data_IF_062980909592
#
_entry.id   IF_062980909592
#
_cell.length_a   1.000
_cell.length_b   1.000
_cell.length_c   1.000
_cell.angle_alpha   90.00
_cell.angle_beta   90.00
_cell.angle_gamma   90.00
#
_symmetry.space_group_name_H-M   'P 1'
#
loop_
_entity.id
_entity.type
_entity.pdbx_description
1 polymer ?
#
# COMPACT_ATOMS: atom_id res chain seq x y z
N UNK A 1 -9.30 14.31 -8.46
CA UNK A 1 -7.40 14.53 -8.65
C UNK A 1 -7.53 14.39 -7.12
N UNK A 2 -6.49 13.28 -6.74
CA UNK A 2 -5.82 12.70 -5.53
C UNK A 2 -5.59 14.58 -4.80
N UNK A 3 -5.92 14.63 -3.39
CA UNK A 3 -5.45 15.50 -2.93
C UNK A 3 -3.86 15.08 -2.48
N UNK A 4 -2.74 16.17 -2.89
CA UNK A 4 -1.38 16.17 -2.51
C UNK A 4 -1.14 16.06 -1.04
N UNK A 5 -0.83 14.69 -0.70
CA UNK A 5 -0.37 14.29 0.84
C UNK A 5 1.53 14.81 1.01
N UNK A 6 0.97 15.42 1.81
CA UNK A 6 3.12 15.57 2.75
C UNK A 6 3.46 14.48 3.24
N UNK A 7 4.66 14.04 2.81
CA UNK A 7 5.13 13.24 3.51
C UNK A 7 5.05 12.91 4.83
N UNK A 8 5.00 14.38 5.85
CA UNK A 8 4.33 13.98 7.35
C UNK A 8 3.34 13.63 7.52
N UNK A 9 2.16 13.67 6.83
CA UNK A 9 1.56 13.72 6.98
C UNK A 9 0.72 12.30 6.45
N UNK A 10 1.50 11.56 5.04
CA UNK A 10 1.82 9.71 5.01
C UNK A 10 2.09 9.03 6.49
N UNK A 11 3.53 9.74 7.14
CA UNK A 11 3.62 8.59 8.26
C UNK A 11 2.88 9.05 9.30
N UNK A 12 2.05 10.70 9.49
CA UNK A 12 0.79 9.85 10.34
C UNK A 12 0.06 9.37 10.15
N UNK A 13 -0.52 9.44 8.80
CA UNK A 13 -1.57 8.01 8.32
C UNK A 13 -1.19 7.05 9.04
N UNK A 14 0.14 6.29 8.35
CA UNK A 14 0.59 5.13 9.14
C UNK A 14 0.49 5.07 10.47
N UNK A 15 1.34 6.05 11.06
CA UNK A 15 1.19 5.55 12.51
C UNK A 15 -0.07 5.22 13.13
N UNK A 16 -1.30 6.31 13.11
CA UNK A 16 -2.62 6.12 13.28
C UNK A 16 -2.71 4.81 13.15
N UNK A 17 -2.65 4.34 12.29
CA UNK A 17 -3.44 2.79 12.18
C UNK A 17 -2.52 1.83 12.78
N UNK A 18 -1.25 2.04 13.24
CA UNK A 18 -0.70 1.36 13.60
C UNK A 18 -1.14 0.08 15.05
N UNK A 19 -1.78 0.62 16.08
CA UNK A 19 -2.24 -0.01 16.65
C UNK A 19 -3.11 -1.08 16.69
N UNK A 20 -4.11 -1.27 15.41
CA UNK A 20 -5.36 -2.06 15.13
C UNK A 20 -4.42 -3.28 13.31
N UNK A 21 -3.22 -2.65 13.39
CA UNK A 21 -2.41 -3.49 11.73
C UNK A 21 -2.54 -4.77 12.63
N UNK A 22 -2.51 -6.08 11.92
CA UNK A 22 -2.48 -7.50 11.85
C UNK A 22 -1.67 -7.45 10.83
N UNK A 23 -1.64 -7.42 9.97
CA UNK A 23 -1.10 -7.43 8.00
C UNK A 23 -0.95 -6.49 7.43
N UNK A 24 0.05 -6.02 6.56
CA UNK A 24 0.05 -5.34 5.50
C UNK A 24 0.02 -6.26 3.91
N UNK A 25 -0.60 -5.71 3.32
CA UNK A 25 -0.32 -6.14 2.00
C UNK A 25 0.46 -5.27 1.22
N UNK A 26 1.64 -5.92 0.61
CA UNK A 26 2.07 -5.20 -0.85
C UNK A 26 1.81 -5.56 -1.81
N UNK A 27 1.06 -4.59 -2.73
CA UNK A 27 0.70 -5.38 -4.09
C UNK A 27 1.79 -4.75 -5.19
N UNK A 28 2.76 -5.13 -5.53
CA UNK A 28 3.77 -5.00 -6.69
C UNK A 28 3.28 -4.78 -8.03
N UNK A 29 2.77 -3.87 -8.50
CA UNK A 29 1.65 -3.91 -9.91
C UNK A 29 2.35 -4.22 -11.44
N UNK A 30 3.72 -4.01 -11.51
CA UNK A 30 4.85 -4.48 -12.67
C UNK A 30 5.46 -5.65 -11.78
N UNK A 31 5.10 -6.70 -11.11
CA UNK A 31 5.62 -7.44 -10.53
C UNK A 31 6.73 -7.30 -9.41
N UNK A 32 7.68 -8.13 -8.53
CA UNK A 32 8.27 -8.05 -7.35
C UNK A 32 9.69 -8.50 -7.31
N UNK A 33 9.69 -9.05 -8.92
CA UNK A 33 11.34 -9.08 -9.04
C UNK A 33 12.52 -7.89 -8.88
N UNK A 34 12.93 -8.01 -8.36
CA UNK A 34 14.42 -6.92 -8.42
C UNK A 34 14.05 -5.54 -7.65
N UNK A 35 12.73 -5.82 -6.97
CA UNK A 35 12.19 -4.35 -6.11
C UNK A 35 12.73 -3.93 -4.97
N UNK A 36 13.29 -3.13 -4.84
CA UNK A 36 14.01 -3.02 -3.76
C UNK A 36 13.57 -3.03 -2.20
N UNK A 37 12.39 -2.74 -2.12
CA UNK A 37 11.50 -3.38 -1.09
C UNK A 37 11.56 -4.87 -0.79
N UNK A 38 11.87 -5.86 -1.96
CA UNK A 38 11.67 -6.77 -1.46
C UNK A 38 12.95 -7.36 -0.63
N UNK A 39 13.96 -7.12 -1.47
CA UNK A 39 15.34 -7.32 -0.46
C UNK A 39 15.29 -6.52 0.63
N UNK A 40 14.67 -4.90 0.85
CA UNK A 40 14.66 -4.26 2.46
C UNK A 40 14.18 -5.91 2.91
N UNK A 41 12.84 -6.57 2.65
CA UNK A 41 11.89 -7.14 3.56
C UNK A 41 12.29 -8.74 3.62
N UNK A 42 13.53 -9.20 2.98
CA UNK A 42 13.93 -10.57 2.88
C UNK A 42 14.18 -11.51 3.85
N UNK A 43 14.00 -10.76 5.12
CA UNK A 43 14.28 -11.47 6.78
C UNK A 43 12.41 -11.60 7.13
N UNK A 44 11.76 -11.42 6.91
CA UNK A 44 10.20 -11.16 6.78
C UNK A 44 9.93 -12.03 6.33
N UNK A 45 8.79 -12.61 7.04
CA UNK A 45 8.03 -14.13 6.50
C UNK A 45 6.65 -13.63 5.00
N UNK A 46 6.41 -13.99 4.38
CA UNK A 46 5.55 -13.25 3.11
C UNK A 46 4.97 -14.40 3.00
N UNK A 47 3.76 -13.97 2.28
CA UNK A 47 3.05 -15.19 1.54
C UNK A 47 2.39 -14.47 0.40
N UNK A 48 3.18 -14.86 -0.90
CA UNK A 48 3.49 -14.68 -2.49
C UNK A 48 1.84 -15.15 -3.05
N UNK A 49 1.42 -14.28 -3.48
CA UNK A 49 0.46 -14.51 -4.72
C UNK A 49 0.46 -13.90 -5.75
N UNK A 50 0.60 -14.64 -6.95
CA UNK A 50 0.36 -14.05 -8.39
C UNK A 50 -1.35 -13.72 -8.45
N UNK A 51 -1.28 -12.40 -8.80
CA UNK A 51 -3.16 -12.52 -9.56
C UNK A 51 -3.45 -11.39 -8.16
N UNK A 52 -3.92 -10.59 -8.65
CA UNK A 52 -4.75 -9.78 -7.92
C UNK A 52 -6.12 -9.52 -8.30
N UNK A 53 -7.11 -10.11 -7.36
CA UNK A 53 -8.71 -9.42 -7.54
C UNK A 53 -9.05 -8.30 -7.45
N UNK A 54 -10.46 -8.31 -8.17
CA UNK A 54 -10.82 -6.62 -7.72
C UNK A 54 -11.02 -6.27 -6.59
N UNK A 55 -10.55 -5.23 -5.98
CA UNK A 55 -11.00 -4.68 -4.63
C UNK A 55 -10.02 -3.23 -4.28
N UNK A 56 -9.97 -2.53 -3.55
CA UNK A 56 -8.81 -1.75 -2.84
C UNK A 56 -8.73 -0.67 -4.20
N UNK A 57 -10.18 -0.32 -4.98
CA UNK A 57 -9.90 0.86 -5.86
C UNK A 57 -9.63 0.19 -7.37
N UNK A 58 -9.54 -1.01 -7.38
CA UNK A 58 -9.49 -1.88 -8.51
C UNK A 58 -10.39 -2.71 -8.78
N UNK A 59 -10.80 -2.05 -10.10
CA UNK A 59 -12.57 -2.39 -10.66
C UNK A 59 -12.17 -3.43 -11.57
N UNK A 60 -10.56 -4.14 -12.02
CA UNK A 60 -10.41 -5.26 -12.74
C UNK A 60 -9.15 -6.19 -12.26
N UNK A 61 -9.44 -7.35 -12.29
CA UNK A 61 -8.31 -8.39 -12.30
C UNK A 61 -6.93 -7.97 -12.67
N UNK A 62 -5.38 -7.60 -11.71
CA UNK A 62 -4.64 -7.71 -12.20
C UNK A 62 -3.82 -9.12 -12.12
N UNK A 63 -4.01 -9.59 -13.36
CA UNK A 63 -3.30 -11.05 -13.10
C UNK A 63 -2.00 -10.84 -13.13
N UNK A 64 -0.94 -10.37 -13.42
CA UNK A 64 0.39 -9.78 -13.27
C UNK A 64 0.89 -9.63 -12.07
N UNK A 65 0.18 -8.88 -11.32
CA UNK A 65 0.33 -8.17 -10.33
C UNK A 65 0.72 -9.06 -9.54
N UNK A 66 1.73 -8.80 -8.50
CA UNK A 66 2.42 -9.58 -7.28
C UNK A 66 1.55 -9.25 -5.90
N UNK A 67 1.18 -10.05 -5.00
CA UNK A 67 0.86 -9.59 -3.66
C UNK A 67 1.48 -10.22 -2.99
N UNK A 68 1.89 -9.73 -1.85
CA UNK A 68 3.14 -10.28 -0.87
C UNK A 68 2.09 -9.85 0.52
N UNK A 69 1.57 -10.75 1.28
CA UNK A 69 1.43 -10.23 2.38
C UNK A 69 2.13 -11.01 3.98
N UNK A 70 2.51 -9.73 4.73
CA UNK A 70 3.17 -10.13 5.75
C UNK A 70 2.64 -9.75 7.23
N UNK A 71 2.95 -10.59 8.37
CA UNK A 71 2.89 -10.27 9.55
C UNK A 71 2.82 -8.76 9.71
N UNK A 72 2.37 -7.90 10.45
CA UNK A 72 2.55 -6.53 11.25
C UNK A 72 4.15 -6.47 11.75
N UNK A 73 4.94 -5.81 10.94
CA UNK A 73 6.61 -5.77 12.21
C UNK A 73 6.49 -4.13 11.34
N UNK A 74 7.39 -3.17 12.55
CA UNK A 74 7.58 -1.54 12.39
C UNK A 74 8.50 -1.92 11.64
N UNK A 75 9.59 -2.61 10.98
CA UNK A 75 10.51 -2.51 9.80
C UNK A 75 9.47 -2.23 8.45
N UNK A 76 8.51 -2.88 8.15
CA UNK A 76 7.64 -2.34 6.97
C UNK A 76 7.32 -1.09 6.35
N UNK A 77 7.07 -0.61 7.90
CA UNK A 77 6.60 1.19 7.74
C UNK A 77 8.10 1.85 7.81
N UNK A 78 8.96 1.50 7.95
CA UNK A 78 10.28 2.02 8.11
C UNK A 78 11.17 1.92 6.78
N UNK A 79 10.69 0.85 5.67
CA UNK A 79 11.23 0.53 4.57
C UNK A 79 10.58 1.09 3.61
N UNK A 80 8.77 1.40 3.57
CA UNK A 80 8.09 2.34 3.12
C UNK A 80 8.20 3.59 3.25
N UNK A 81 8.93 3.89 4.41
CA UNK A 81 9.28 5.32 4.94
C UNK A 81 10.40 6.05 4.16
N UNK A 82 11.96 4.99 4.29
CA UNK A 82 12.85 5.29 3.43
C UNK A 82 12.84 5.18 2.04
N UNK A 83 12.41 4.37 1.29
CA UNK A 83 11.48 4.82 0.02
C UNK A 83 10.83 5.63 -0.66
N UNK A 84 10.85 6.67 0.38
CA UNK A 84 9.78 8.25 0.49
C UNK A 84 8.49 7.97 0.18
N UNK A 85 8.10 6.80 0.51
CA UNK A 85 6.63 6.66 0.92
C UNK A 85 5.35 6.48 -0.08
N UNK A 86 4.38 6.47 -0.07
CA UNK A 86 3.08 6.24 -1.19
C UNK A 86 3.46 7.20 -2.09
N UNK A 87 3.12 8.75 -2.43
CA UNK A 87 3.35 9.65 -3.06
C UNK A 87 4.26 9.98 -2.56
N UNK A 88 4.63 11.29 -3.71
CA UNK A 88 5.65 12.31 -3.73
C UNK A 88 5.61 13.51 -2.95
N UNK A 89 6.30 14.07 -2.03
CA UNK A 89 6.21 14.75 -1.14
C UNK A 89 5.70 16.54 -2.07
N UNK A 90 4.72 17.21 -1.47
CA UNK A 90 3.82 18.25 -2.33
C UNK A 90 5.30 19.24 -3.10
N UNK A 91 6.54 19.33 -2.12
CA UNK A 91 7.58 19.71 -2.90
C UNK A 91 8.12 19.20 -3.60
N UNK A 92 8.48 18.25 -3.67
CA UNK A 92 8.88 16.78 -4.17
C UNK A 92 9.03 17.59 -6.14
N UNK A 93 9.54 17.94 -6.80
CA UNK A 93 9.76 17.59 -8.30
C UNK A 93 9.62 16.34 -8.86
N UNK A 94 9.90 15.46 -8.37
CA UNK A 94 10.20 13.95 -8.72
C UNK A 94 8.51 13.26 -8.94
N UNK A 95 8.40 12.34 -9.83
CA UNK A 95 6.89 12.68 -10.19
C UNK A 95 6.53 11.21 -9.85
N UNK A 96 7.67 10.48 -8.73
CA UNK A 96 7.58 8.91 -8.33
C UNK A 96 8.18 9.11 -6.97
N UNK A 97 8.04 8.18 -5.93
CA UNK A 97 8.88 7.97 -5.08
C UNK A 97 10.04 6.86 -5.77
N UNK A 98 10.94 6.22 -4.68
CA UNK A 98 11.50 4.97 -5.00
C UNK A 98 11.05 3.66 -4.41
N UNK A 99 9.32 3.94 -4.14
CA UNK A 99 8.46 2.63 -4.05
C UNK A 99 8.07 2.45 -4.91
N UNK A 100 7.58 3.34 -6.25
CA UNK A 100 7.38 2.89 -7.48
C UNK A 100 6.01 2.66 -7.19
N UNK A 101 5.41 1.37 -8.29
CA UNK A 101 4.20 1.01 -8.49
C UNK A 101 3.60 0.13 -7.96
N UNK A 102 4.06 0.27 -6.35
CA UNK A 102 3.37 -0.98 -5.54
C UNK A 102 2.10 0.09 -4.31
N UNK A 103 1.47 -0.59 -4.23
CA UNK A 103 0.09 -0.42 -3.35
C UNK A 103 -0.18 -1.00 -1.92
N UNK A 104 0.16 -0.29 -1.02
CA UNK A 104 -0.41 -0.69 0.32
C UNK A 104 -1.46 -1.06 0.95
N UNK A 105 -1.85 -2.01 1.77
CA UNK A 105 -2.85 -2.65 2.01
C UNK A 105 -2.52 -2.97 3.46
N UNK A 106 -3.38 -1.93 4.42
CA UNK A 106 -3.53 -2.07 5.64
C UNK A 106 -4.45 -3.02 6.48
N UNK A 107 -4.55 -4.05 7.08
CA UNK A 107 -5.74 -5.04 7.18
C UNK A 107 -5.38 -5.23 9.30
N UNK A 108 -6.78 -5.42 9.17
CA UNK A 108 -6.60 -5.87 11.03
C UNK A 108 -6.57 -6.97 11.15
N UNK A 109 -7.00 -7.72 12.32
CA UNK A 109 -6.95 -9.22 12.43
C UNK A 109 -8.39 -9.84 12.12
N UNK A 110 -8.85 -9.37 11.74
CA UNK A 110 -10.04 -10.12 10.91
C UNK A 110 -9.86 -9.87 9.35
N UNK A 111 -9.04 -9.41 8.95
CA UNK A 111 -8.21 -9.23 7.59
C UNK A 111 -9.17 -8.34 6.57
N UNK A 112 -10.01 -6.90 7.58
CA UNK A 112 -10.65 -6.34 7.42
C UNK A 112 -9.51 -4.58 6.52
N UNK A 113 -9.95 -4.03 5.90
CA UNK A 113 -9.21 -2.94 5.17
C UNK A 113 -9.24 -1.64 6.63
N UNK A 114 -8.05 -1.33 6.81
CA UNK A 114 -7.91 -0.43 7.61
C UNK A 114 -7.98 0.39 7.06
N UNK A 115 -7.11 0.66 5.86
CA UNK A 115 -6.92 1.69 4.99
C UNK A 115 -5.92 0.89 3.70
N UNK A 116 -5.71 1.54 2.55
CA UNK A 116 -5.45 1.55 1.02
C UNK A 116 -4.82 2.35 0.39
N UNK A 117 -3.85 2.38 -0.45
CA UNK A 117 -3.32 3.03 -1.26
C UNK A 117 -3.48 2.77 -3.16
N UNK A 118 -3.54 3.58 -3.55
CA UNK A 118 -3.87 3.97 -5.39
C UNK A 118 -2.59 4.30 -5.59
N UNK A 119 -1.30 3.90 -5.79
CA UNK A 119 -0.42 4.95 -5.80
C UNK A 119 -0.12 5.24 -7.61
N UNK A 120 -0.96 4.28 -8.25
CA UNK A 120 -0.99 5.14 -9.84
C UNK A 120 -1.90 6.57 -9.74
N UNK A 121 -2.70 6.48 -8.76
CA UNK A 121 -4.16 7.32 -8.79
C UNK A 121 -3.59 8.44 -7.84
N UNK A 122 -2.68 8.52 -7.41
CA UNK A 122 -2.61 8.84 -5.97
C UNK A 122 -3.60 9.01 -4.60
N UNK A 123 -4.14 8.30 -4.71
CA UNK A 123 -5.39 7.98 -3.72
C UNK A 123 -5.42 7.54 -2.25
N UNK A 124 -5.97 7.60 -1.66
CA UNK A 124 -5.69 6.70 -0.62
C UNK A 124 -7.13 6.63 -0.35
N UNK A 125 -7.36 5.17 0.20
CA UNK A 125 -8.96 4.76 0.61
C UNK A 125 -9.41 4.42 2.08
N UNK A 126 -9.46 5.06 2.33
CA UNK A 126 -10.23 4.82 4.31
C UNK A 126 -11.40 3.86 4.48
N UNK A 127 -11.87 3.47 5.19
CA UNK A 127 -12.81 2.25 5.54
C UNK A 127 -14.46 3.08 5.05
N UNK A 128 -14.43 4.45 5.56
CA UNK A 128 -15.50 4.80 4.83
C UNK A 128 -16.13 4.96 3.37
N UNK A 129 -14.88 5.01 2.69
CA UNK A 129 -14.23 4.91 1.03
C UNK A 129 -15.25 3.58 0.33
N UNK A 130 -14.75 3.00 1.18
CA UNK A 130 -14.95 0.69 0.90
C UNK A 130 -16.32 1.00 0.70
N UNK A 131 -17.35 1.43 1.99
CA UNK A 131 -18.94 1.20 2.18
C UNK A 131 -19.23 1.65 1.07
N UNK A 132 -18.94 3.25 0.42
CA UNK A 132 -19.54 3.83 -0.97
C UNK A 132 -18.90 3.11 -2.22
N UNK A 133 -18.07 2.12 -2.50
CA UNK A 133 -17.59 1.58 -3.76
C UNK A 133 -18.43 0.65 -4.23
N UNK A 134 -18.99 -0.13 -2.51
CA UNK A 134 -19.44 -1.79 -2.54
C UNK A 134 -21.07 -1.48 -3.07
N UNK A 135 -21.43 -0.22 -2.29
CA UNK A 135 -23.16 0.22 -2.85
C UNK A 135 -23.28 0.86 -4.59
N UNK A 136 -22.14 0.78 -5.04
CA UNK A 136 -21.92 1.14 -6.43
C UNK A 136 -21.68 0.71 -7.41
N UNK A 137 -21.50 -0.90 -6.96
CA UNK A 137 -21.29 -2.03 -7.52
C UNK A 137 -22.49 -3.11 -8.09
#
# INVERSE_FOLDING_TARGET
>A
MGQSISRDAQREWMQSLRARIAHIELVFNNGDDGHPLVAQLAHLESTRTVGVKPGNGYARQRLTAVKRRFAYDREIIQALDGLGGFFPDVASTEPWTELGDVDVVFLDKHGEVLGATVTHEGMVITPDDDERLDRQA
#
